data_IF_612765185001
#
_entry.id   IF_612765185001
#
_cell.length_a   1.000
_cell.length_b   1.000
_cell.length_c   1.000
_cell.angle_alpha   90.00
_cell.angle_beta   90.00
_cell.angle_gamma   90.00
#
_symmetry.space_group_name_H-M   'P 1'
#
loop_
_entity.id
_entity.type
_entity.pdbx_description
1 polymer ?
#
# COMPACT_ATOMS: atom_id res chain seq x y z
N UNK A 1 3.15 -12.03 30.27
CA UNK A 1 4.21 -10.90 29.97
C UNK A 1 3.36 -10.34 28.37
N UNK A 2 3.17 -9.38 28.50
CA UNK A 2 3.02 -8.11 27.68
C UNK A 2 3.53 -8.77 26.34
N UNK A 3 3.14 -8.57 24.95
CA UNK A 3 4.06 -8.67 24.03
C UNK A 3 4.66 -6.83 23.99
N UNK A 4 3.54 -6.49 23.71
CA UNK A 4 4.51 -4.56 23.90
C UNK A 4 5.43 -4.63 25.14
N UNK A 5 5.36 -5.32 26.13
CA UNK A 5 6.83 -4.75 27.22
C UNK A 5 7.61 -5.18 26.94
N UNK A 6 8.11 -6.25 26.09
CA UNK A 6 8.89 -6.95 25.54
C UNK A 6 9.72 -6.86 23.82
N UNK A 7 8.62 -5.41 23.13
CA UNK A 7 8.95 -5.06 22.17
C UNK A 7 8.38 -3.55 21.70
N UNK A 8 8.97 -2.28 22.52
CA UNK A 8 8.41 -1.02 22.60
C UNK A 8 8.74 -0.57 21.41
N UNK A 9 9.80 -1.17 20.25
CA UNK A 9 9.13 -0.22 18.64
C UNK A 9 7.71 -0.75 18.07
N UNK A 10 7.26 -1.62 18.73
CA UNK A 10 6.01 -2.06 17.56
C UNK A 10 4.95 -1.97 18.73
N UNK A 11 4.92 -0.65 19.42
CA UNK A 11 3.56 -1.02 20.85
C UNK A 11 3.01 0.35 20.14
N UNK A 12 1.63 0.05 20.12
CA UNK A 12 0.50 1.06 19.72
C UNK A 12 0.41 2.21 19.87
N UNK A 13 -0.25 3.34 19.78
CA UNK A 13 -0.63 4.02 20.71
C UNK A 13 -1.81 4.15 21.30
N UNK A 14 -2.39 4.51 22.40
CA UNK A 14 -3.75 4.77 22.96
C UNK A 14 -4.52 5.22 21.71
N UNK A 15 -4.54 5.54 20.99
CA UNK A 15 -5.72 6.58 19.76
C UNK A 15 -5.76 5.49 18.94
N UNK A 16 -4.45 4.63 18.28
CA UNK A 16 -4.58 3.56 17.37
C UNK A 16 -5.79 2.40 18.44
N UNK A 17 -5.26 2.01 19.59
CA UNK A 17 -6.31 1.25 20.20
C UNK A 17 -7.17 1.71 20.51
N UNK A 18 -7.86 3.07 20.75
CA UNK A 18 -9.30 3.44 20.88
C UNK A 18 -9.86 3.24 19.54
N UNK A 19 -9.22 3.37 18.18
CA UNK A 19 -9.96 3.42 17.13
C UNK A 19 -10.49 1.10 16.69
N UNK A 20 -9.29 0.72 17.45
CA UNK A 20 -9.78 -1.06 17.66
C UNK A 20 -10.73 -1.00 18.16
N UNK A 21 -10.57 -0.43 19.37
CA UNK A 21 -11.71 -1.05 20.43
C UNK A 21 -13.03 -1.13 19.91
N UNK A 22 -13.09 0.72 19.42
CA UNK A 22 -14.73 0.76 18.78
C UNK A 22 -14.75 0.22 17.56
N UNK A 23 -13.80 -0.62 16.55
CA UNK A 23 -14.28 -1.30 15.21
C UNK A 23 -14.57 -2.89 15.95
N UNK A 24 -14.33 -3.28 17.68
CA UNK A 24 -14.35 -4.41 18.21
C UNK A 24 -16.04 -4.31 18.69
N UNK A 25 -16.14 -2.99 18.87
CA UNK A 25 -17.42 -2.55 19.37
C UNK A 25 -18.97 -2.60 18.08
N UNK A 26 -18.19 -2.59 16.91
CA UNK A 26 -19.35 -2.58 15.87
C UNK A 26 -18.45 -3.33 14.62
N UNK A 27 -18.83 -4.86 15.13
CA UNK A 27 -18.77 -5.75 14.25
C UNK A 27 -17.89 -5.79 13.32
N UNK A 28 -16.45 -5.21 13.86
CA UNK A 28 -14.93 -5.74 13.75
C UNK A 28 -15.17 -4.49 12.34
N UNK A 29 -15.90 -3.27 12.41
CA UNK A 29 -15.74 -2.47 10.90
C UNK A 29 -14.81 -1.31 11.25
N UNK A 30 -13.92 -0.93 11.05
CA UNK A 30 -13.17 0.46 10.97
C UNK A 30 -13.60 1.48 9.41
N UNK A 31 -14.23 2.57 10.23
CA UNK A 31 -14.44 3.24 9.41
C UNK A 31 -13.91 3.51 8.12
N UNK A 32 -14.14 4.84 7.22
CA UNK A 32 -13.57 5.31 6.49
C UNK A 32 -12.87 6.80 7.34
N UNK A 33 -13.76 7.37 8.21
CA UNK A 33 -13.42 8.62 9.17
C UNK A 33 -12.21 7.67 10.53
N UNK A 34 -12.37 6.36 10.72
CA UNK A 34 -11.29 6.41 11.67
C UNK A 34 -10.11 5.76 11.22
N UNK A 35 -9.93 5.40 9.53
CA UNK A 35 -8.87 5.16 9.04
C UNK A 35 -8.30 6.80 8.42
N UNK A 36 -8.76 8.01 8.22
CA UNK A 36 -8.39 8.99 7.86
C UNK A 36 -8.13 9.41 9.06
N UNK A 37 -8.34 9.52 10.47
CA UNK A 37 -7.67 10.12 11.45
C UNK A 37 -6.74 8.97 11.74
N UNK A 38 -6.82 7.98 11.87
CA UNK A 38 -5.24 7.08 11.94
C UNK A 38 -4.01 7.69 10.87
N UNK A 39 -4.32 7.97 10.05
CA UNK A 39 -3.33 8.41 8.84
C UNK A 39 -3.24 10.01 9.07
N UNK A 40 -3.90 10.75 10.10
CA UNK A 40 -3.77 12.09 10.30
C UNK A 40 -2.87 11.93 11.35
N UNK A 41 -2.76 11.08 12.67
CA UNK A 41 -1.83 10.79 13.20
C UNK A 41 -0.57 10.37 13.51
N UNK A 42 -0.59 9.64 12.52
CA UNK A 42 0.64 8.93 11.72
C UNK A 42 1.19 10.32 10.87
N UNK A 43 0.62 10.93 10.26
CA UNK A 43 1.65 12.25 9.84
C UNK A 43 1.91 12.98 10.77
N UNK A 44 1.20 13.27 12.19
CA UNK A 44 1.31 14.24 12.77
C UNK A 44 2.84 13.59 13.98
N UNK A 45 2.39 12.42 13.94
CA UNK A 45 3.92 11.97 14.46
C UNK A 45 5.49 11.82 13.98
N UNK A 46 5.65 12.21 12.36
CA UNK A 46 6.58 12.51 11.52
C UNK A 46 6.59 13.95 11.67
N UNK A 47 6.01 15.11 11.98
CA UNK A 47 5.90 16.16 11.97
C UNK A 47 6.88 17.03 13.54
N UNK A 48 5.83 15.59 14.50
CA UNK A 48 6.50 16.29 15.99
C UNK A 48 7.99 16.02 15.92
N UNK A 49 8.56 14.85 15.14
CA UNK A 49 9.58 14.53 14.49
C UNK A 49 10.57 15.33 13.75
N UNK A 50 9.98 16.77 13.35
CA UNK A 50 10.57 17.43 12.72
C UNK A 50 10.60 17.31 10.92
N UNK A 51 10.61 15.81 10.79
CA UNK A 51 9.94 16.12 9.26
C UNK A 51 8.98 16.61 8.49
N UNK A 52 8.80 16.75 7.06
CA UNK A 52 7.88 17.36 6.46
C UNK A 52 6.37 15.87 6.27
N UNK A 53 5.33 16.50 6.23
CA UNK A 53 4.42 15.58 6.36
C UNK A 53 4.79 14.49 5.04
N UNK A 54 4.38 13.03 5.20
CA UNK A 54 4.93 12.04 4.48
C UNK A 54 3.88 12.19 3.09
N UNK A 55 4.20 12.10 2.06
CA UNK A 55 3.00 11.50 0.42
C UNK A 55 2.68 10.66 0.33
N UNK A 56 1.67 10.20 -0.02
CA UNK A 56 1.36 8.98 -0.07
C UNK A 56 0.27 9.15 -2.17
N UNK A 57 0.38 7.68 -3.03
CA UNK A 57 -0.68 7.91 -3.88
C UNK A 57 -2.22 7.50 -3.23
N UNK A 58 -2.71 8.49 -3.22
CA UNK A 58 -3.97 8.04 -2.90
C UNK A 58 -5.28 6.73 -4.04
N UNK A 59 -5.29 6.14 -3.67
CA UNK A 59 -6.80 4.92 -3.68
C UNK A 59 -8.50 5.60 -3.38
N UNK A 60 -9.14 4.87 -4.43
CA UNK A 60 -10.63 5.05 -3.94
C UNK A 60 -10.54 4.76 -2.42
N UNK A 61 -11.62 4.92 -1.73
CA UNK A 61 -11.92 4.56 -0.42
C UNK A 61 -10.86 5.64 0.59
N UNK A 62 -10.22 6.35 -0.01
CA UNK A 62 -9.10 7.20 0.98
C UNK A 62 -8.12 6.10 1.52
N UNK A 63 -7.77 4.98 0.85
CA UNK A 63 -6.26 4.37 0.82
C UNK A 63 -5.34 5.10 -0.09
N UNK A 64 -4.05 4.82 1.06
CA UNK A 64 -2.71 5.53 1.13
C UNK A 64 -1.77 4.44 0.53
N UNK A 65 -1.08 4.68 0.04
CA UNK A 65 -0.15 3.42 -1.33
C UNK A 65 0.46 3.09 0.49
N UNK A 66 0.97 1.63 -0.14
CA UNK A 66 2.21 1.30 0.91
C UNK A 66 3.72 1.94 0.67
N UNK A 67 3.94 2.06 -0.53
CA UNK A 67 5.44 2.46 -0.82
C UNK A 67 5.64 4.15 -0.37
N UNK A 68 6.70 4.27 0.66
CA UNK A 68 7.29 5.45 0.70
C UNK A 68 8.77 5.02 0.43
N UNK A 69 9.17 5.89 -0.82
CA UNK A 69 10.43 6.38 -1.22
C UNK A 69 10.58 7.50 -0.29
N UNK A 70 11.79 7.04 0.95
CA UNK A 70 12.33 8.25 2.07
C UNK A 70 13.35 8.74 1.06
N UNK A 71 13.03 10.04 0.56
CA UNK A 71 14.43 10.82 -0.08
C UNK A 71 15.17 12.23 1.45
N UNK A 72 16.46 12.37 1.58
CA UNK A 72 16.80 12.72 2.59
C UNK A 72 17.98 13.92 1.68
N UNK A 73 17.46 13.95 0.67
CA UNK A 73 19.10 14.46 -0.65
C UNK A 73 20.24 14.40 0.49
N UNK A 74 21.54 14.52 0.15
CA UNK A 74 23.17 14.79 0.46
C UNK A 74 22.94 14.42 1.97
N UNK A 75 22.43 14.11 2.91
CA UNK A 75 22.19 14.18 4.11
C UNK A 75 22.89 12.78 4.66
N UNK A 76 23.08 11.76 3.97
CA UNK A 76 23.98 10.80 3.93
C UNK A 76 23.15 9.96 5.18
N UNK A 77 23.63 8.65 4.57
CA UNK A 77 22.87 7.17 5.16
C UNK A 77 23.04 7.05 6.80
N UNK A 78 23.31 8.07 7.52
CA UNK A 78 22.70 8.04 9.09
C UNK A 78 21.55 8.55 9.04
N UNK A 79 21.48 9.90 8.35
CA UNK A 79 19.88 10.61 8.11
C UNK A 79 19.22 9.48 7.79
N UNK A 80 19.06 9.20 6.75
CA UNK A 80 18.23 8.28 5.85
C UNK A 80 17.82 6.58 7.14
N UNK A 81 18.75 6.27 7.43
CA UNK A 81 18.26 5.41 8.36
C UNK A 81 17.87 5.70 9.44
N UNK A 82 17.66 6.79 9.95
CA UNK A 82 16.54 7.30 10.72
C UNK A 82 15.63 7.87 10.41
N UNK A 83 15.44 8.09 9.67
CA UNK A 83 13.99 8.65 8.74
C UNK A 83 13.64 7.47 8.80
N UNK A 84 14.23 6.00 7.91
CA UNK A 84 13.20 4.93 8.08
C UNK A 84 13.05 4.30 9.60
N UNK A 85 13.74 4.82 10.64
CA UNK A 85 13.31 4.10 11.73
C UNK A 85 12.30 5.13 12.25
N UNK A 86 12.12 6.26 11.94
CA UNK A 86 11.04 6.61 12.70
C UNK A 86 9.65 6.73 11.71
N UNK A 87 9.63 6.60 10.39
CA UNK A 87 9.22 6.33 9.68
C UNK A 87 7.78 5.00 10.28
N UNK A 88 8.83 3.83 10.63
CA UNK A 88 8.23 2.59 10.96
C UNK A 88 7.76 2.26 12.08
N UNK A 89 8.41 3.25 13.03
CA UNK A 89 7.82 3.13 14.06
C UNK A 89 6.53 4.34 14.00
N UNK A 90 6.44 5.42 12.99
CA UNK A 90 5.61 6.22 13.54
C UNK A 90 4.01 5.30 12.97
N UNK A 91 3.97 4.50 11.88
CA UNK A 91 3.06 3.76 11.60
C UNK A 91 2.60 2.72 11.94
N UNK A 92 3.92 1.75 12.62
CA UNK A 92 3.63 0.71 13.99
C UNK A 92 3.05 1.73 15.16
N UNK A 93 2.72 2.76 15.16
CA UNK A 93 2.24 3.52 16.68
C UNK A 93 1.15 3.96 16.30
N UNK A 94 0.87 4.26 15.27
CA UNK A 94 -0.66 5.17 14.65
C UNK A 94 -1.26 4.55 13.61
N UNK A 95 -0.46 3.81 12.99
CA UNK A 95 -1.51 3.54 11.63
C UNK A 95 -2.03 2.57 11.46
N UNK A 96 -0.66 1.43 11.25
CA UNK A 96 -0.22 0.06 10.46
C UNK A 96 -1.65 -0.57 10.62
N UNK A 97 -1.94 -1.24 12.05
CA UNK A 97 -3.30 -2.31 12.15
C UNK A 97 -4.62 -1.55 11.64
N UNK A 98 -5.04 -0.44 12.01
CA UNK A 98 -6.02 0.53 11.41
C UNK A 98 -6.36 0.30 9.99
N UNK A 99 -5.27 0.49 9.43
CA UNK A 99 -5.14 0.50 8.01
C UNK A 99 -5.19 -0.73 7.43
N UNK A 100 -4.88 -1.87 8.03
CA UNK A 100 -4.85 -3.68 7.24
C UNK A 100 -6.25 -4.04 7.62
N UNK A 101 -6.46 -3.71 8.65
CA UNK A 101 -8.42 -4.10 9.16
C UNK A 101 -9.40 -3.67 7.89
N UNK A 102 -9.02 -1.98 8.04
CA UNK A 102 -9.69 -1.61 7.00
C UNK A 102 -9.66 -1.94 5.30
N UNK A 103 -8.41 -2.11 4.87
CA UNK A 103 -8.19 -2.29 3.70
C UNK A 103 -8.64 -4.59 3.57
N UNK A 104 -8.24 -4.79 4.51
CA UNK A 104 -8.92 -6.24 4.23
C UNK A 104 -10.50 -6.52 4.33
N UNK A 105 -11.17 -5.32 5.18
CA UNK A 105 -12.31 -5.15 5.17
C UNK A 105 -13.04 -4.63 3.62
N UNK A 106 -12.28 -4.03 2.95
CA UNK A 106 -12.82 -3.71 1.46
C UNK A 106 -12.69 -4.64 0.22
N UNK A 107 -11.01 -5.03 0.38
CA UNK A 107 -10.52 -6.65 -0.78
C UNK A 107 -10.28 -7.60 -0.54
N UNK A 108 -9.87 -8.02 1.16
CA UNK A 108 -9.76 -9.52 1.42
C UNK A 108 -10.44 -9.58 2.79
N UNK A 109 -11.47 -9.78 2.52
CA UNK A 109 -12.51 -10.11 3.98
C UNK A 109 -12.65 -11.41 4.55
N UNK A 110 -11.72 -12.28 3.66
CA UNK A 110 -11.38 -13.66 4.37
C UNK A 110 -10.07 -14.01 4.93
N UNK A 111 -8.96 -12.84 4.67
CA UNK A 111 -8.05 -13.04 5.22
C UNK A 111 -7.24 -13.73 4.64
N UNK A 112 -7.12 -13.96 3.32
CA UNK A 112 -6.18 -14.82 2.61
C UNK A 112 -4.81 -13.91 2.24
N UNK A 113 -4.39 -15.18 2.72
CA UNK A 113 -2.65 -15.31 2.87
C UNK A 113 -2.06 -15.01 1.57
N UNK A 114 -2.52 -15.82 0.56
CA UNK A 114 -1.90 -15.64 -0.85
C UNK A 114 -2.60 -14.16 -1.66
N UNK A 115 -1.54 -13.40 -1.53
CA UNK A 115 -1.90 -12.16 -2.40
C UNK A 115 -2.42 -12.25 -3.29
N UNK A 116 -2.56 -12.98 -4.53
CA UNK A 116 -2.75 -13.37 -5.97
C UNK A 116 -4.06 -14.12 -5.81
N UNK A 117 -4.55 -14.64 -4.78
CA UNK A 117 -6.06 -15.32 -4.34
C UNK A 117 -6.97 -14.06 -3.93
N UNK A 118 -6.20 -13.44 -2.79
CA UNK A 118 -7.30 -12.32 -2.38
C UNK A 118 -7.68 -11.35 -3.81
N UNK A 119 -6.36 -11.00 -4.57
CA UNK A 119 -6.72 -10.05 -5.98
C UNK A 119 -8.16 -10.53 -6.83
N UNK A 120 -7.47 -11.84 -7.35
CA UNK A 120 -8.53 -12.92 -7.67
C UNK A 120 -9.64 -13.03 -7.43
N UNK A 121 -9.91 -12.84 -5.95
CA UNK A 121 -11.03 -12.73 -5.46
C UNK A 121 -12.15 -10.96 -5.33
N UNK A 122 -11.18 -10.79 -5.10
CA UNK A 122 -11.54 -9.11 -5.55
C UNK A 122 -12.19 -8.32 -6.53
N UNK A 123 -11.13 -8.99 -7.36
CA UNK A 123 -11.52 -8.52 -9.06
C UNK A 123 -12.85 -9.63 -9.37
N UNK A 124 -13.36 -10.69 -8.98
CA UNK A 124 -14.39 -11.29 -9.14
C UNK A 124 -15.38 -10.78 -8.28
N UNK A 125 -15.46 -10.76 -6.95
CA UNK A 125 -16.70 -10.37 -6.50
C UNK A 125 -17.17 -8.68 -6.82
N UNK A 126 -16.06 -7.62 -7.62
CA UNK A 126 -16.72 -6.38 -8.35
C UNK A 126 -16.73 -6.61 -9.88
N UNK A 127 -17.33 -8.10 -10.17
CA UNK A 127 -17.62 -8.50 -11.73
C UNK A 127 -16.48 -7.48 -12.55
N UNK A 128 -14.91 -7.50 -12.25
CA UNK A 128 -14.02 -6.89 -13.15
C UNK A 128 -13.55 -8.16 -14.37
N UNK A 129 -13.59 -9.47 -13.72
CA UNK A 129 -12.93 -10.63 -14.31
C UNK A 129 -13.84 -11.78 -14.37
N UNK A 130 -14.06 -12.45 -15.32
CA UNK A 130 -14.68 -13.83 -15.54
C UNK A 130 -15.12 -14.45 -14.16
N UNK A 131 -16.02 -15.12 -14.07
CA UNK A 131 -16.12 -15.94 -12.63
C UNK A 131 -15.35 -16.75 -12.41
N UNK A 132 -14.46 -17.58 -13.66
CA UNK A 132 -13.17 -18.37 -13.62
C UNK A 132 -12.19 -18.14 -13.11
N UNK A 133 -11.79 -16.59 -13.29
CA UNK A 133 -10.62 -16.49 -13.08
C UNK A 133 -9.95 -16.53 -11.80
N UNK A 134 -9.12 -16.79 -11.74
CA UNK A 134 -8.20 -17.57 -10.25
C UNK A 134 -6.92 -16.61 -10.10
N UNK A 135 -6.24 -17.38 -9.04
CA UNK A 135 -4.84 -16.64 -8.76
C UNK A 135 -3.79 -17.19 -9.61
N UNK A 136 -4.00 -18.30 -10.40
CA UNK A 136 -3.49 -18.60 -11.53
C UNK A 136 -2.92 -17.90 -12.95
N UNK A 137 -4.43 -17.48 -12.97
CA UNK A 137 -4.52 -16.51 -14.47
C UNK A 137 -3.49 -15.31 -14.19
N UNK A 138 -3.78 -14.62 -12.69
CA UNK A 138 -3.44 -13.35 -12.65
C UNK A 138 -2.03 -13.54 -12.79
N UNK A 139 -0.88 -15.09 -12.17
CA UNK A 139 0.38 -14.82 -12.41
C UNK A 139 0.47 -15.28 -13.28
N UNK A 140 0.00 -16.04 -14.63
CA UNK A 140 0.40 -16.04 -15.98
C UNK A 140 0.30 -14.79 -16.86
N UNK A 141 -0.65 -13.79 -16.67
CA UNK A 141 -0.55 -12.41 -16.89
C UNK A 141 0.61 -11.62 -16.53
N UNK A 142 0.80 -11.76 -14.90
CA UNK A 142 1.92 -11.27 -14.15
C UNK A 142 3.15 -11.68 -14.84
N UNK A 143 3.23 -12.72 -14.94
CA UNK A 143 5.36 -12.99 -15.76
C UNK A 143 4.76 -12.66 -17.04
N UNK A 144 3.50 -12.89 -17.53
CA UNK A 144 3.67 -12.07 -19.36
C UNK A 144 3.94 -10.37 -19.12
N UNK A 145 3.33 -9.88 -18.50
CA UNK A 145 3.51 -8.36 -17.96
C UNK A 145 4.75 -7.83 -17.54
N UNK A 146 5.88 -9.28 -17.35
CA UNK A 146 7.36 -8.71 -17.09
C UNK A 146 8.38 -9.12 -18.29
N UNK A 147 7.74 -10.15 -18.64
CA UNK A 147 8.10 -10.77 -20.04
C UNK A 147 8.10 -9.81 -20.59
N UNK A 148 6.79 -8.78 -21.40
CA UNK A 148 6.71 -8.05 -22.22
C UNK A 148 7.60 -6.81 -22.15
N UNK A 149 7.63 -6.31 -20.73
CA UNK A 149 8.21 -5.47 -19.72
C UNK A 149 9.92 -5.43 -20.07
N UNK A 150 10.41 -6.55 -20.30
CA UNK A 150 11.83 -6.62 -20.49
C UNK A 150 12.25 -6.87 -22.06
N UNK A 151 11.32 -7.24 -22.55
CA UNK A 151 11.37 -7.40 -23.94
C UNK A 151 11.72 -5.72 -24.69
N UNK A 152 10.72 -5.13 -24.29
CA UNK A 152 10.14 -3.43 -24.77
C UNK A 152 11.92 -2.60 -24.30
N UNK A 153 12.21 -3.08 -23.22
CA UNK A 153 13.55 -2.27 -22.46
C UNK A 153 14.48 -2.86 -23.50
N UNK A 154 14.49 -3.82 -23.52
CA UNK A 154 15.74 -4.42 -24.47
C UNK A 154 15.46 -3.46 -25.80
N UNK A 155 14.63 -3.45 -26.73
CA UNK A 155 14.01 -2.82 -27.95
C UNK A 155 13.90 -1.29 -28.12
N UNK A 156 13.83 -0.65 -26.81
CA UNK A 156 13.53 0.91 -27.07
C UNK A 156 14.47 1.69 -25.62
N UNK A 157 14.69 0.71 -25.13
CA UNK A 157 15.32 1.63 -23.93
C UNK A 157 14.68 2.81 -23.60
N UNK A 158 13.17 2.13 -23.17
CA UNK A 158 12.66 3.79 -22.80
C UNK A 158 11.35 2.91 -21.56
N UNK A 159 11.50 3.46 -20.49
CA UNK A 159 10.67 3.21 -19.18
C UNK A 159 9.36 3.12 -19.37
N UNK A 160 9.03 4.15 -20.25
CA UNK A 160 7.39 4.46 -20.43
C UNK A 160 6.77 3.50 -21.17
N UNK A 161 7.50 3.18 -22.16
CA UNK A 161 6.86 2.26 -23.63
C UNK A 161 6.98 0.95 -22.94
N UNK A 162 7.88 0.63 -21.88
CA UNK A 162 8.13 -0.76 -21.25
C UNK A 162 6.91 -0.92 -20.13
N UNK A 163 6.42 0.32 -19.83
CA UNK A 163 5.53 0.20 -18.55
C UNK A 163 3.75 0.01 -19.71
N UNK A 164 4.00 0.60 -20.76
CA UNK A 164 2.74 0.88 -21.25
C UNK A 164 2.82 -0.52 -22.27
N UNK A 165 3.78 -1.51 -22.64
CA UNK A 165 3.79 -2.87 -23.13
C UNK A 165 3.55 -3.82 -22.25
N UNK A 166 3.79 -3.78 -21.54
CA UNK A 166 3.66 -4.94 -19.88
C UNK A 166 1.88 -4.36 -19.33
N UNK A 167 1.33 -3.70 -19.10
CA UNK A 167 -0.30 -3.63 -18.97
C UNK A 167 -1.11 -4.22 -19.79
N UNK A 168 -0.34 -4.50 -21.30
CA UNK A 168 -1.33 -5.22 -22.13
C UNK A 168 -1.33 -6.77 -22.08
N UNK A 169 -0.57 -6.96 -21.00
CA UNK A 169 -0.59 -8.44 -20.64
C UNK A 169 -1.60 -8.84 -19.88
N UNK A 170 -2.36 -7.90 -19.09
CA UNK A 170 -3.37 -8.39 -18.24
C UNK A 170 -4.84 -8.10 -18.95
N UNK A 171 -5.88 -8.88 -18.83
CA UNK A 171 -7.31 -9.26 -19.65
C UNK A 171 -7.76 -8.27 -18.62
N UNK A 172 -7.64 -7.52 -18.46
CA UNK A 172 -8.64 -5.97 -17.31
C UNK A 172 -7.95 -5.10 -17.64
N UNK A 173 -8.34 -3.64 -17.74
CA UNK A 173 -8.30 -2.37 -17.30
C UNK A 173 -7.06 -2.28 -16.09
N UNK A 174 -5.79 -2.34 -16.15
CA UNK A 174 -5.37 -2.49 -14.69
C UNK A 174 -4.93 -0.94 -14.40
N UNK A 175 -5.50 0.39 -14.82
CA UNK A 175 -5.95 1.83 -14.32
C UNK A 175 -7.07 2.06 -14.01
N UNK A 176 -8.06 1.15 -14.49
CA UNK A 176 -9.27 1.00 -14.02
C UNK A 176 -9.20 1.56 -12.05
N UNK A 177 -10.12 2.61 -11.60
CA UNK A 177 -9.82 2.79 -10.05
C UNK A 177 -10.44 1.57 -9.09
N UNK A 178 -11.17 0.64 -9.52
CA UNK A 178 -11.60 -0.78 -8.80
C UNK A 178 -10.68 -1.49 -8.94
N UNK A 179 -9.94 -1.90 -9.86
CA UNK A 179 -9.14 -2.86 -10.00
C UNK A 179 -7.92 -2.34 -9.25
N UNK A 180 -7.60 -0.77 -9.65
CA UNK A 180 -6.25 -0.25 -8.35
C UNK A 180 -6.95 -0.73 -7.13
N UNK A 181 -8.27 -0.70 -6.56
CA UNK A 181 -8.90 -0.47 -5.50
C UNK A 181 -8.24 -2.36 -5.14
N UNK A 182 -8.58 -3.30 -5.54
CA UNK A 182 -7.65 -4.40 -5.27
C UNK A 182 -7.09 -4.87 -5.47
N UNK A 183 -5.70 -4.27 -6.19
CA UNK A 183 -4.58 -4.45 -5.66
C UNK A 183 -4.07 -4.12 -4.40
N UNK A 184 -4.53 -2.66 -4.21
CA UNK A 184 -3.60 -2.42 -2.95
C UNK A 184 -4.20 -2.73 -1.55
N UNK A 185 -5.45 -3.27 -2.18
CA UNK A 185 -6.11 -4.01 -0.47
C UNK A 185 -5.81 -5.40 -0.61
N UNK A 186 -5.19 -6.35 -1.66
CA UNK A 186 -4.71 -7.42 -1.74
C UNK A 186 -3.55 -7.58 -1.23
N UNK A 187 -2.39 -6.58 -0.61
CA UNK A 187 -1.45 -6.22 -0.85
C UNK A 187 0.03 -6.10 -2.13
N UNK A 188 -0.92 -5.73 -3.06
CA UNK A 188 -0.06 -5.28 -4.30
C UNK A 188 -0.04 -3.99 -4.51
N UNK A 189 1.00 -3.54 -4.14
CA UNK A 189 1.04 -1.52 -4.99
C UNK A 189 1.55 -1.46 -6.10
N UNK A 190 0.55 -1.83 -7.26
CA UNK A 190 0.98 -1.78 -8.78
C UNK A 190 1.27 -0.13 -9.20
N UNK A 191 0.93 1.26 -8.48
CA UNK A 191 1.12 2.55 -9.05
C UNK A 191 2.38 2.62 -8.41
N UNK A 192 2.73 2.30 -7.22
CA UNK A 192 3.92 2.43 -6.74
C UNK A 192 5.07 2.08 -7.78
N UNK A 193 4.40 0.62 -8.66
CA UNK A 193 5.61 0.35 -9.26
C UNK A 193 5.88 1.00 -10.49
N UNK A 194 5.07 1.24 -11.04
CA UNK A 194 4.90 2.78 -12.13
C UNK A 194 6.31 3.68 -11.75
N UNK A 195 7.68 3.57 -12.50
CA UNK A 195 8.83 3.95 -12.31
C UNK A 195 8.09 5.50 -13.43
N UNK A 196 6.94 5.92 -14.01
CA UNK A 196 7.10 6.93 -14.23
C UNK A 196 6.49 7.86 -13.57
N UNK A 197 6.00 7.45 -12.59
CA UNK A 197 5.40 8.08 -11.53
C UNK A 197 5.79 8.39 -9.69
N UNK A 198 6.88 7.81 -9.89
CA UNK A 198 8.18 7.93 -8.91
C UNK A 198 7.88 9.29 -8.01
N UNK A 199 7.75 10.72 -8.43
CA UNK A 199 7.42 11.82 -7.52
C UNK A 199 6.48 11.73 -6.71
N UNK A 200 4.97 10.76 -7.40
CA UNK A 200 3.83 10.49 -6.41
C UNK A 200 4.18 9.83 -5.60
N UNK A 201 5.46 9.28 -4.84
CA UNK A 201 5.86 8.43 -4.00
C UNK A 201 6.84 8.41 -2.92
N UNK A 202 7.47 9.32 -3.59
CA UNK A 202 8.50 9.78 -3.35
C UNK A 202 8.37 11.20 -1.75
N UNK A 203 8.74 10.60 -0.45
CA UNK A 203 8.81 11.20 0.82
C UNK A 203 9.51 11.94 0.59
N UNK A 204 10.19 13.52 0.52
CA UNK A 204 10.96 14.40 0.60
C UNK A 204 10.87 15.02 2.12
N UNK A 205 11.91 14.29 2.66
CA UNK A 205 11.91 14.27 4.43
C UNK A 205 12.14 15.76 5.00
N UNK A 206 13.03 16.73 3.85
CA UNK A 206 13.14 17.80 4.49
C UNK A 206 12.46 19.15 3.26
N UNK A 207 12.63 20.16 3.90
CA UNK A 207 12.50 21.39 2.35
C UNK A 207 14.15 21.32 1.55
#
# INVERSE_FOLDING_TARGET
>A
MDYASTHPDHAISQRQRDILERSLANDGVITKADHEQAWSDFSQCLTDKGYNPPVSVQYQGGIHGNTFMVDTGDRGDEVWNKAQSDLSHCLDLEFLNVDELYRAAIGNPQLLQDNSAALAQCLRSKNLVAPSYTSSCYREEEQSALDLYAQEITVSNNIASAWEASRKAYTFDIDAPDVQLCFITSGIDIRAQDSTKEDENIWKVFD
#
